data_IF_356167626359
#
_entry.id   IF_356167626359
#
_cell.length_a   1.000
_cell.length_b   1.000
_cell.length_c   1.000
_cell.angle_alpha   90.00
_cell.angle_beta   90.00
_cell.angle_gamma   90.00
#
_symmetry.space_group_name_H-M   'P 1'
#
loop_
_entity.id
_entity.type
_entity.pdbx_description
1 polymer ?
#
# COMPACT_ATOMS: atom_id res chain seq x y z
N UNK A 1 -25.90 -9.38 -56.59
CA UNK A 1 -25.00 -10.74 -55.98
C UNK A 1 -23.45 -10.08 -55.75
N UNK A 2 -22.55 -9.75 -56.83
CA UNK A 2 -21.66 -9.24 -56.60
C UNK A 2 -20.84 -8.41 -55.18
N UNK A 3 -22.09 -7.27 -55.31
CA UNK A 3 -21.73 -6.55 -54.44
C UNK A 3 -21.70 -6.81 -52.85
N UNK A 4 -23.21 -7.73 -52.53
CA UNK A 4 -23.33 -8.09 -51.53
C UNK A 4 -22.69 -9.62 -50.79
N UNK A 5 -22.09 -9.92 -52.00
CA UNK A 5 -20.76 -10.89 -51.58
C UNK A 5 -19.40 -10.34 -50.55
N UNK A 6 -18.83 -9.10 -51.61
CA UNK A 6 -17.72 -8.64 -51.36
C UNK A 6 -18.07 -7.78 -50.25
N UNK A 7 -19.60 -6.90 -49.63
CA UNK A 7 -19.94 -6.42 -48.59
C UNK A 7 -19.48 -7.92 -46.93
N UNK A 8 -20.09 -8.85 -47.27
CA UNK A 8 -20.25 -10.21 -46.32
C UNK A 8 -18.43 -10.42 -46.58
N UNK A 9 -17.87 -10.54 -47.09
CA UNK A 9 -15.96 -10.95 -47.23
C UNK A 9 -15.23 -9.85 -46.49
N UNK A 10 -15.54 -8.01 -46.72
CA UNK A 10 -15.10 -7.15 -45.73
C UNK A 10 -15.43 -7.52 -44.66
N UNK A 11 -17.10 -7.25 -43.91
CA UNK A 11 -17.24 -7.25 -42.94
C UNK A 11 -16.92 -8.20 -42.46
N UNK A 12 -16.76 -9.55 -42.40
CA UNK A 12 -16.42 -10.91 -41.99
C UNK A 12 -14.83 -10.55 -41.52
N UNK A 13 -14.09 -10.30 -42.81
CA UNK A 13 -12.63 -10.10 -42.60
C UNK A 13 -12.85 -9.06 -41.24
N UNK A 14 -13.05 -8.13 -41.13
CA UNK A 14 -13.21 -6.93 -40.15
C UNK A 14 -13.61 -7.72 -38.85
N UNK A 15 -14.87 -8.01 -38.28
CA UNK A 15 -14.86 -9.61 -37.67
C UNK A 15 -13.67 -9.96 -37.38
N UNK A 16 -12.90 -10.69 -37.95
CA UNK A 16 -12.59 -11.97 -37.86
C UNK A 16 -11.28 -10.98 -37.25
N UNK A 17 -10.88 -10.32 -37.86
CA UNK A 17 -9.50 -9.65 -37.22
C UNK A 17 -10.06 -8.77 -36.05
N UNK A 18 -10.56 -8.21 -35.35
CA UNK A 18 -11.13 -7.17 -34.56
C UNK A 18 -11.88 -9.09 -33.67
N UNK A 19 -12.34 -9.78 -33.36
CA UNK A 19 -12.49 -10.75 -32.58
C UNK A 19 -10.86 -11.49 -32.50
N UNK A 20 -10.38 -11.74 -33.30
CA UNK A 20 -8.97 -12.18 -32.97
C UNK A 20 -7.76 -11.31 -32.22
N UNK A 21 -8.16 -10.00 -32.33
CA UNK A 21 -7.53 -9.13 -31.59
C UNK A 21 -6.34 -8.58 -32.51
N UNK A 22 -6.21 -9.05 -33.26
CA UNK A 22 -5.35 -9.20 -35.02
C UNK A 22 -4.61 -7.45 -34.88
N UNK A 23 -3.00 -7.54 -34.60
CA UNK A 23 -2.20 -6.36 -34.61
C UNK A 23 -2.54 -5.05 -35.71
N UNK A 24 -2.32 -4.41 -35.40
CA UNK A 24 -2.83 -2.87 -36.46
C UNK A 24 -2.38 -3.05 -38.07
N UNK A 25 -0.89 -3.59 -37.96
CA UNK A 25 0.05 -4.42 -39.09
C UNK A 25 -0.32 -5.01 -40.01
N UNK A 26 -0.83 -6.22 -39.33
CA UNK A 26 -1.43 -7.36 -39.60
C UNK A 26 -2.63 -7.05 -40.23
N UNK A 27 -3.59 -6.45 -39.62
CA UNK A 27 -4.68 -6.10 -39.90
C UNK A 27 -4.92 -5.30 -41.55
N UNK A 28 -3.80 -4.04 -41.45
CA UNK A 28 -3.67 -3.68 -42.70
C UNK A 28 -3.28 -4.27 -43.72
N UNK A 29 -2.79 -5.41 -43.79
CA UNK A 29 -1.81 -6.02 -44.54
C UNK A 29 -3.18 -6.92 -45.17
N UNK A 30 -4.06 -7.47 -44.28
CA UNK A 30 -5.11 -8.53 -44.36
C UNK A 30 -6.47 -7.53 -45.35
N UNK A 31 -6.70 -6.71 -44.71
CA UNK A 31 -7.49 -5.41 -45.63
C UNK A 31 -7.19 -4.70 -46.61
N UNK A 32 -5.69 -4.57 -47.17
CA UNK A 32 -5.28 -4.10 -47.87
C UNK A 32 -5.44 -5.57 -49.43
N UNK A 33 -4.99 -7.01 -49.19
CA UNK A 33 -5.29 -7.70 -49.51
C UNK A 33 -6.28 -8.19 -50.42
N UNK A 34 -7.72 -7.87 -49.50
CA UNK A 34 -9.05 -7.79 -49.56
C UNK A 34 -9.77 -6.78 -50.57
N UNK A 35 -8.97 -5.50 -50.26
CA UNK A 35 -9.28 -4.20 -51.27
C UNK A 35 -8.62 -4.86 -52.40
N UNK A 36 -7.54 -5.25 -52.95
CA UNK A 36 -7.14 -5.54 -54.11
C UNK A 36 -7.51 -6.96 -54.73
N UNK A 37 -7.91 -7.46 -54.29
CA UNK A 37 -9.23 -8.57 -54.70
C UNK A 37 -10.72 -7.88 -55.22
N UNK A 38 -11.06 -7.07 -54.01
CA UNK A 38 -12.31 -6.28 -54.73
C UNK A 38 -11.50 -5.37 -55.83
N UNK A 39 -10.67 -4.85 -56.12
CA UNK A 39 -10.23 -3.96 -57.21
C UNK A 39 -10.00 -4.92 -58.66
N UNK A 40 -9.38 -6.55 -58.49
CA UNK A 40 -9.44 -7.11 -59.69
C UNK A 40 -10.94 -7.79 -59.87
N UNK A 41 -11.56 -8.19 -59.09
CA UNK A 41 -12.62 -8.90 -59.62
C UNK A 41 -13.90 -8.45 -59.33
N UNK A 42 -14.31 -7.05 -58.83
CA UNK A 42 -15.82 -6.89 -58.76
C UNK A 42 -16.52 -6.04 -59.78
N UNK A 43 -15.12 -5.35 -60.22
CA UNK A 43 -15.92 -4.77 -61.47
C UNK A 43 -16.69 -3.22 -61.24
N UNK A 44 -16.57 -3.10 -59.96
CA UNK A 44 -16.58 -1.50 -59.77
C UNK A 44 -16.06 -0.37 -60.35
N UNK A 45 -16.61 0.89 -60.33
CA UNK A 45 -16.35 1.77 -61.39
C UNK A 45 -15.45 2.84 -60.31
N UNK A 46 -14.36 3.08 -61.59
CA UNK A 46 -12.73 3.95 -60.72
C UNK A 46 -13.34 5.05 -60.22
N UNK A 47 -14.83 5.43 -59.99
CA UNK A 47 -14.99 6.41 -59.02
C UNK A 47 -14.55 5.96 -57.65
N UNK A 48 -15.63 4.91 -57.45
CA UNK A 48 -15.37 4.38 -56.04
C UNK A 48 -14.23 3.52 -55.51
N UNK A 49 -13.77 3.17 -56.04
CA UNK A 49 -12.19 2.47 -56.29
C UNK A 49 -11.16 3.36 -55.65
N UNK A 50 -11.38 4.36 -55.94
CA UNK A 50 -10.93 5.94 -55.85
C UNK A 50 -10.77 6.32 -54.36
N UNK A 51 -11.77 6.31 -53.95
CA UNK A 51 -12.79 6.47 -52.61
C UNK A 51 -12.07 5.26 -51.66
N UNK A 52 -12.47 4.49 -51.84
CA UNK A 52 -11.83 2.82 -50.98
C UNK A 52 -10.66 2.93 -51.07
N UNK A 53 -9.56 3.40 -52.24
CA UNK A 53 -8.04 3.28 -51.45
C UNK A 53 -7.68 4.66 -50.95
N UNK A 54 -8.27 6.03 -51.11
CA UNK A 54 -7.60 6.56 -50.05
C UNK A 54 -8.61 6.50 -48.85
N UNK A 55 -9.58 6.11 -48.63
CA UNK A 55 -9.80 5.59 -47.09
C UNK A 55 -8.79 4.54 -46.87
N UNK A 56 -8.69 3.23 -47.22
CA UNK A 56 -7.82 2.54 -47.17
C UNK A 56 -5.97 3.12 -46.87
N UNK A 57 -5.74 4.46 -47.38
CA UNK A 57 -4.61 5.11 -47.66
C UNK A 57 -4.57 5.80 -46.01
N UNK A 58 -5.75 6.08 -45.79
CA UNK A 58 -6.21 6.73 -44.65
C UNK A 58 -6.05 5.90 -42.93
N UNK A 59 -6.54 5.13 -43.41
CA UNK A 59 -6.17 3.31 -42.30
C UNK A 59 -4.88 2.71 -42.51
N UNK A 60 -4.31 2.62 -43.62
CA UNK A 60 -2.46 2.48 -43.54
C UNK A 60 -2.33 3.86 -42.30
N UNK A 61 -2.23 4.36 -42.88
CA UNK A 61 -1.30 6.25 -42.37
C UNK A 61 -1.34 5.74 -40.21
N UNK A 62 -2.60 5.01 -40.22
CA UNK A 62 -2.72 4.65 -38.71
C UNK A 62 -1.77 4.16 -37.81
N UNK A 63 -0.64 3.49 -39.08
CA UNK A 63 0.72 2.50 -38.91
C UNK A 63 1.64 3.24 -38.61
N UNK A 64 1.99 4.55 -38.43
CA UNK A 64 2.76 5.68 -38.34
C UNK A 64 2.57 6.12 -37.00
N UNK A 65 2.94 5.61 -36.09
CA UNK A 65 2.90 5.70 -34.51
C UNK A 65 3.20 7.20 -34.18
N UNK A 66 4.00 7.92 -34.65
CA UNK A 66 4.04 9.35 -34.95
C UNK A 66 3.05 10.17 -35.04
N UNK A 67 2.72 9.68 -36.45
CA UNK A 67 1.03 10.75 -36.85
C UNK A 67 -0.04 10.19 -36.09
N UNK A 68 -0.52 8.73 -35.52
CA UNK A 68 -0.97 8.85 -34.57
C UNK A 68 -1.29 9.66 -33.58
N UNK A 69 -0.22 9.30 -33.12
CA UNK A 69 -0.20 10.35 -31.56
C UNK A 69 -0.29 11.71 -31.44
N UNK A 70 0.12 11.91 -32.76
CA UNK A 70 0.45 13.72 -32.95
C UNK A 70 -1.41 13.73 -33.59
N UNK A 71 -1.47 13.45 -34.24
CA UNK A 71 -2.70 14.08 -35.05
C UNK A 71 -4.10 13.20 -34.63
N UNK A 72 -4.36 12.30 -34.42
CA UNK A 72 -5.22 11.72 -33.40
C UNK A 72 -5.59 11.63 -31.58
N UNK A 73 -4.50 10.64 -31.27
CA UNK A 73 -4.33 10.61 -29.78
C UNK A 73 -4.37 11.73 -28.89
N UNK A 74 -3.27 12.78 -29.45
CA UNK A 74 -3.51 14.20 -28.31
C UNK A 74 -4.64 14.89 -28.14
N UNK A 75 -5.09 15.39 -29.57
CA UNK A 75 -6.34 15.56 -29.73
C UNK A 75 -7.43 15.11 -28.51
N UNK A 76 -7.55 13.69 -29.03
CA UNK A 76 -8.68 12.84 -28.34
C UNK A 76 -8.29 13.17 -26.57
N UNK A 77 -7.17 12.68 -26.54
CA UNK A 77 -6.81 12.98 -25.09
C UNK A 77 -7.26 13.93 -24.48
N UNK A 78 -6.95 15.42 -25.47
CA UNK A 78 -7.42 16.69 -24.73
C UNK A 78 -8.37 16.87 -24.39
N UNK A 79 -9.41 16.24 -25.30
CA UNK A 79 -10.94 16.28 -24.87
C UNK A 79 -11.61 15.18 -23.54
N UNK A 80 -10.90 14.49 -23.28
CA UNK A 80 -10.97 13.39 -22.67
C UNK A 80 -10.32 13.86 -21.06
N UNK A 81 -9.36 14.98 -21.19
CA UNK A 81 -9.20 15.25 -20.09
C UNK A 81 -9.90 16.84 -19.17
N UNK A 82 -10.31 17.38 -20.83
CA UNK A 82 -11.79 18.26 -19.89
C UNK A 82 -13.19 17.53 -19.53
N UNK A 83 -13.30 16.49 -20.17
CA UNK A 83 -14.69 15.11 -19.38
C UNK A 83 -14.12 14.81 -18.14
N UNK A 84 -12.77 14.26 -18.14
CA UNK A 84 -12.69 14.27 -16.79
C UNK A 84 -13.07 14.59 -15.76
N UNK A 85 -13.44 14.51 -14.35
CA UNK A 85 -13.31 15.16 -13.14
C UNK A 85 -12.42 15.60 -12.98
N UNK A 86 -12.11 17.08 -11.99
CA UNK A 86 -10.93 17.77 -11.53
C UNK A 86 -10.72 16.70 -10.27
N UNK A 87 -9.22 16.44 -10.53
CA UNK A 87 -8.54 15.70 -9.14
C UNK A 87 -8.65 16.99 -7.97
N UNK A 88 -9.70 16.73 -6.57
CA UNK A 88 -8.84 17.72 -5.33
C UNK A 88 -7.48 17.39 -5.27
N UNK A 89 -6.99 18.18 -4.45
CA UNK A 89 -5.56 18.69 -3.93
C UNK A 89 -4.99 17.14 -3.54
N UNK A 90 -5.36 16.70 -2.84
CA UNK A 90 -5.23 15.71 -1.58
C UNK A 90 -5.31 13.93 -2.76
N UNK A 91 -6.08 14.27 -3.22
CA UNK A 91 -6.01 13.34 -5.02
C UNK A 91 -4.69 13.33 -6.09
N UNK A 92 -4.68 14.68 -6.07
CA UNK A 92 -3.49 14.80 -7.00
C UNK A 92 -2.04 14.77 -6.06
N UNK A 93 -1.69 15.02 -4.69
CA UNK A 93 -1.12 14.70 -4.24
C UNK A 93 -0.52 13.35 -4.11
N UNK A 94 -1.91 12.16 -3.79
CA UNK A 94 -1.62 11.05 -3.43
C UNK A 94 -1.25 10.15 -5.20
N UNK A 95 -1.00 10.76 -6.16
CA UNK A 95 -0.91 10.31 -7.40
C UNK A 95 0.77 11.02 -7.98
N UNK A 96 1.11 12.04 -7.12
CA UNK A 96 1.98 12.54 -7.32
C UNK A 96 3.51 11.61 -6.55
N UNK A 97 2.80 11.01 -5.43
CA UNK A 97 3.29 10.76 -4.45
C UNK A 97 4.47 9.46 -4.86
N UNK A 98 4.08 8.79 -5.99
CA UNK A 98 4.45 7.63 -6.68
C UNK A 98 5.54 7.56 -7.39
N UNK A 99 6.02 6.84 -7.73
CA UNK A 99 6.69 6.78 -9.11
C UNK A 99 5.83 5.53 -10.29
N UNK A 100 5.66 5.48 -11.93
CA UNK A 100 5.00 4.59 -12.24
C UNK A 100 6.27 4.10 -13.11
N UNK A 101 6.21 2.66 -12.65
CA UNK A 101 7.13 1.77 -12.77
C UNK A 101 6.75 0.39 -13.75
N UNK A 102 6.77 -0.46 -13.99
CA UNK A 102 6.52 -1.95 -15.03
C UNK A 102 5.14 -1.68 -15.20
N UNK A 103 3.88 -1.57 -14.17
CA UNK A 103 2.76 -1.48 -14.32
C UNK A 103 2.11 -0.12 -15.13
N UNK A 104 3.06 0.77 -15.60
CA UNK A 104 3.03 1.66 -16.95
C UNK A 104 2.37 0.52 -18.20
N UNK A 105 3.32 -0.41 -18.18
CA UNK A 105 3.14 -1.00 -19.61
C UNK A 105 1.82 -1.65 -20.10
N UNK A 106 1.13 -1.73 -18.84
CA UNK A 106 -0.38 -2.44 -18.98
C UNK A 106 -1.17 -1.54 -20.09
N UNK A 107 -1.20 -0.05 -19.98
CA UNK A 107 -1.62 1.13 -20.56
C UNK A 107 -1.01 1.20 -21.98
N UNK A 108 -0.14 0.28 -22.30
CA UNK A 108 0.63 0.84 -23.77
C UNK A 108 -0.84 -0.05 -24.46
N UNK A 109 -1.16 -0.67 -24.24
CA UNK A 109 -2.24 -2.02 -24.83
C UNK A 109 -1.78 -2.72 -25.64
N UNK A 110 0.15 -3.26 -25.64
CA UNK A 110 1.38 -3.97 -25.80
C UNK A 110 1.99 -4.20 -24.70
N UNK A 111 2.03 -4.45 -23.49
CA UNK A 111 2.81 -4.65 -22.23
C UNK A 111 3.53 -5.51 -22.91
N UNK A 112 5.40 -4.92 -22.23
CA UNK A 112 6.55 -6.00 -22.96
C UNK A 112 6.41 -7.02 -21.34
N UNK A 113 5.45 -8.16 -21.74
CA UNK A 113 5.77 -9.25 -20.35
C UNK A 113 7.09 -9.39 -19.84
N UNK A 114 8.50 -9.54 -21.20
CA UNK A 114 9.70 -9.68 -20.58
C UNK A 114 10.31 -8.94 -19.50
N UNK A 115 9.90 -7.60 -19.71
CA UNK A 115 10.40 -6.63 -18.71
C UNK A 115 9.94 -7.37 -17.44
N UNK A 116 9.20 -7.30 -17.37
CA UNK A 116 8.64 -8.36 -15.52
C UNK A 116 9.33 -9.45 -15.49
N UNK A 117 9.43 -10.61 -16.45
CA UNK A 117 10.16 -11.55 -16.33
C UNK A 117 11.68 -11.19 -16.15
N UNK A 118 12.20 -10.30 -16.49
CA UNK A 118 13.55 -10.20 -16.11
C UNK A 118 13.59 -9.31 -14.89
N UNK A 119 13.13 -9.07 -13.90
CA UNK A 119 13.07 -8.20 -13.24
C UNK A 119 13.54 -9.90 -11.95
N UNK A 120 14.85 -8.91 -10.85
CA UNK A 120 15.79 -10.14 -10.07
C UNK A 120 15.11 -10.53 -9.31
N UNK A 121 15.06 -11.68 -9.04
CA UNK A 121 14.22 -12.26 -7.65
C UNK A 121 15.12 -11.68 -6.52
N UNK A 122 14.33 -10.81 -5.65
CA UNK A 122 14.85 -10.33 -4.14
C UNK A 122 15.41 -11.34 -3.53
N UNK A 123 16.41 -10.97 -2.65
CA UNK A 123 16.45 -12.15 -1.76
C UNK A 123 17.29 -11.65 -0.56
N UNK A 124 16.75 -12.34 0.21
CA UNK A 124 17.16 -11.81 1.49
C UNK A 124 19.07 -11.37 2.16
N UNK A 125 19.31 -11.29 2.69
CA UNK A 125 21.09 -11.34 2.95
C UNK A 125 21.03 -12.19 4.06
N UNK A 126 22.38 -12.20 4.43
CA UNK A 126 22.60 -13.56 5.43
C UNK A 126 22.18 -12.87 6.71
N UNK A 127 21.82 -11.44 7.20
CA UNK A 127 21.24 -11.06 8.76
C UNK A 127 20.25 -10.68 8.47
N UNK A 128 19.30 -10.59 7.47
CA UNK A 128 17.73 -11.28 6.94
C UNK A 128 17.46 -12.55 7.37
N UNK A 129 17.90 -13.17 6.50
CA UNK A 129 17.67 -14.67 6.72
C UNK A 129 17.91 -15.61 8.15
N UNK A 130 18.95 -14.95 8.27
CA UNK A 130 19.09 -15.11 10.26
C UNK A 130 18.15 -14.90 10.97
N UNK A 131 17.96 -13.65 11.28
CA UNK A 131 16.95 -12.95 11.84
C UNK A 131 15.79 -14.23 11.42
N UNK A 132 15.17 -14.19 10.09
CA UNK A 132 14.08 -14.79 10.19
C UNK A 132 13.84 -16.04 10.41
N UNK A 133 14.85 -16.47 10.54
CA UNK A 133 15.19 -18.25 10.81
C UNK A 133 15.33 -18.31 12.60
N UNK A 134 16.11 -17.02 12.94
CA UNK A 134 16.25 -17.79 14.48
C UNK A 134 14.91 -16.63 15.03
N UNK A 135 15.67 -15.49 15.69
CA UNK A 135 14.38 -14.66 16.39
C UNK A 135 13.14 -14.73 15.84
N UNK A 136 12.76 -14.88 14.34
CA UNK A 136 11.50 -14.75 14.32
C UNK A 136 10.79 -16.33 14.26
N UNK A 137 11.40 -16.91 13.72
CA UNK A 137 11.06 -18.22 14.41
C UNK A 137 11.01 -18.87 16.09
N UNK A 138 11.57 -18.10 17.17
CA UNK A 138 11.58 -18.30 18.51
C UNK A 138 10.10 -17.49 18.72
N UNK A 139 10.16 -15.85 18.42
CA UNK A 139 9.15 -15.36 18.87
C UNK A 139 7.76 -15.76 18.58
N UNK A 140 7.69 -16.61 17.46
CA UNK A 140 6.40 -17.72 16.69
C UNK A 140 6.30 -18.65 17.93
N UNK A 141 7.12 -18.93 18.81
CA UNK A 141 7.37 -19.99 19.11
C UNK A 141 6.57 -19.81 21.06
N UNK A 142 7.41 -18.67 21.50
CA UNK A 142 6.90 -17.97 22.62
C UNK A 142 5.91 -16.75 22.53
N UNK A 143 5.46 -16.62 21.61
CA UNK A 143 3.64 -15.96 21.18
C UNK A 143 2.20 -16.92 21.04
N UNK A 144 2.17 -17.62 22.30
CA UNK A 144 1.16 -18.91 22.18
C UNK A 144 -0.50 -18.15 22.18
N UNK A 145 -0.72 -18.41 20.86
CA UNK A 145 -2.30 -17.76 20.77
C UNK A 145 -2.99 -17.56 21.60
N UNK A 146 -3.49 -18.88 22.34
CA UNK A 146 -4.79 -19.22 23.02
C UNK A 146 -4.52 -18.61 24.67
N UNK A 147 -3.63 -18.05 24.88
CA UNK A 147 -3.14 -17.90 26.42
C UNK A 147 -3.49 -15.96 26.13
N UNK A 148 -2.67 -15.83 24.35
CA UNK A 148 -3.02 -14.37 24.43
C UNK A 148 -3.92 -13.73 24.65
N UNK A 149 -5.22 -14.36 23.09
CA UNK A 149 -6.27 -14.28 22.94
C UNK A 149 -7.44 -14.48 24.15
N UNK A 150 -7.28 -14.68 24.85
CA UNK A 150 -8.15 -15.69 25.82
C UNK A 150 -8.40 -15.48 27.04
N UNK A 151 -6.96 -15.85 27.39
CA UNK A 151 -6.83 -15.81 29.63
C UNK A 151 -6.19 -14.48 29.78
N UNK A 152 -4.89 -13.77 28.47
CA UNK A 152 -4.51 -12.57 28.89
C UNK A 152 -5.22 -11.43 28.39
N UNK A 153 -5.82 -11.24 27.59
CA UNK A 153 -5.97 -10.82 26.51
C UNK A 153 -5.25 -9.61 25.84
N UNK A 154 -3.68 -10.13 26.28
CA UNK A 154 -2.50 -9.14 25.71
C UNK A 154 -1.47 -10.41 25.39
N UNK A 155 -0.42 -9.80 24.82
CA UNK A 155 1.10 -10.40 25.00
C UNK A 155 1.85 -10.74 26.39
N UNK A 156 1.78 -11.79 27.11
CA UNK A 156 2.68 -11.71 28.01
C UNK A 156 4.37 -10.84 27.99
N UNK A 157 4.84 -10.60 29.46
CA UNK A 157 6.02 -9.67 29.28
C UNK A 157 7.41 -10.52 29.01
N UNK A 158 7.16 -11.95 28.77
CA UNK A 158 8.29 -12.17 28.17
C UNK A 158 8.13 -12.37 26.91
N UNK A 159 7.45 -12.21 25.99
CA UNK A 159 7.38 -12.09 24.23
C UNK A 159 7.41 -10.42 24.46
N UNK A 160 6.87 -8.67 25.11
CA UNK A 160 7.05 -7.95 25.21
C UNK A 160 8.90 -7.45 24.84
N UNK A 161 8.78 -8.50 26.24
CA UNK A 161 11.02 -8.42 26.37
C UNK A 161 11.68 -8.65 25.38
N UNK A 162 11.22 -10.00 24.83
CA UNK A 162 11.93 -10.67 23.37
C UNK A 162 11.78 -9.75 22.26
N UNK A 163 10.70 -9.19 22.43
CA UNK A 163 10.29 -8.08 20.78
C UNK A 163 11.18 -7.15 21.03
N UNK A 164 11.39 -5.95 21.97
CA UNK A 164 11.94 -5.21 22.79
C UNK A 164 13.64 -5.51 22.70
N UNK A 165 13.94 -6.47 23.16
CA UNK A 165 15.70 -7.05 23.26
C UNK A 165 16.30 -7.53 21.97
N UNK A 166 15.31 -8.43 20.89
CA UNK A 166 15.31 -8.96 19.49
C UNK A 166 15.99 -7.77 18.32
N UNK A 167 14.73 -6.63 18.69
CA UNK A 167 14.82 -5.40 18.13
C UNK A 167 13.40 -5.74 16.75
N UNK A 168 12.79 -5.99 17.29
CA UNK A 168 11.85 -6.36 16.20
C UNK A 168 10.85 -4.82 16.00
N UNK A 169 11.16 -3.88 16.83
CA UNK A 169 10.81 -2.58 16.53
C UNK A 169 11.64 -1.76 15.71
N UNK A 170 12.80 -1.90 15.44
CA UNK A 170 13.63 -1.26 14.38
C UNK A 170 13.89 -2.00 13.14
N UNK A 171 12.92 -2.80 12.45
CA UNK A 171 13.44 -3.20 11.33
C UNK A 171 13.62 -2.63 10.12
N UNK A 172 13.17 -1.36 10.45
CA UNK A 172 13.31 0.10 9.07
C UNK A 172 14.15 0.96 9.67
N UNK A 173 14.91 0.93 11.00
CA UNK A 173 15.86 2.03 11.35
C UNK A 173 17.01 1.48 10.53
N UNK A 174 17.74 2.85 10.56
CA UNK A 174 19.84 1.98 10.00
C UNK A 174 20.06 1.67 11.16
N UNK A 175 21.70 0.99 10.76
CA UNK A 175 22.29 0.42 11.61
C UNK A 175 23.11 1.58 12.50
N UNK A 176 23.21 2.88 12.02
CA UNK A 176 23.67 4.23 12.50
C UNK A 176 23.01 4.38 13.27
N UNK A 177 21.74 3.94 13.64
CA UNK A 177 20.73 4.58 14.74
C UNK A 177 20.39 3.12 15.51
N UNK A 178 21.35 2.07 15.60
CA UNK A 178 20.90 1.43 16.42
C UNK A 178 19.78 0.02 15.44
N UNK A 179 19.53 0.47 15.17
CA UNK A 179 18.47 -0.31 13.71
C UNK A 179 19.25 -1.61 13.25
N UNK A 180 17.99 -2.13 12.35
CA UNK A 180 18.34 -3.22 11.62
C UNK A 180 18.74 -2.82 9.86
N UNK A 181 18.17 -1.71 9.62
CA UNK A 181 18.20 -1.50 8.29
C UNK A 181 17.84 -2.40 7.39
N UNK A 182 16.54 -3.59 7.68
CA UNK A 182 16.75 -4.76 6.98
C UNK A 182 15.44 -3.99 5.34
N UNK A 183 15.53 -4.85 4.62
CA UNK A 183 15.09 -4.71 3.31
C UNK A 183 13.40 -4.51 3.48
N UNK A 184 12.35 -4.15 2.65
CA UNK A 184 11.33 -4.43 2.05
C UNK A 184 10.76 -5.38 1.97
N UNK A 185 11.78 -6.83 1.54
CA UNK A 185 11.26 -8.20 1.34
C UNK A 185 11.67 -8.88 3.02
N UNK A 186 12.60 -8.56 3.55
CA UNK A 186 12.73 -9.03 4.67
C UNK A 186 11.64 -9.19 5.86
N UNK A 187 10.93 -7.23 5.75
CA UNK A 187 9.78 -7.09 7.04
C UNK A 187 8.62 -7.98 6.38
N UNK A 188 8.62 -7.75 5.37
CA UNK A 188 7.35 -8.45 4.62
C UNK A 188 7.37 -9.98 4.97
N UNK A 189 8.51 -10.88 4.72
CA UNK A 189 8.73 -12.01 5.42
C UNK A 189 8.36 -12.39 6.62
N UNK A 190 8.96 -11.56 7.36
CA UNK A 190 9.01 -11.71 9.01
C UNK A 190 7.24 -11.04 9.27
N UNK A 191 6.61 -10.30 8.88
CA UNK A 191 5.01 -10.17 9.32
C UNK A 191 4.44 -10.96 8.80
N UNK A 192 4.50 -11.83 7.88
CA UNK A 192 4.10 -12.69 6.82
C UNK A 192 3.85 -14.05 8.24
N UNK A 193 5.51 -14.59 8.40
CA UNK A 193 5.20 -14.96 9.65
C UNK A 193 5.34 -15.19 10.90
N UNK A 194 5.21 -13.67 11.45
CA UNK A 194 4.17 -13.77 12.48
C UNK A 194 2.82 -13.77 12.34
N UNK A 195 2.33 -13.20 11.46
CA UNK A 195 0.81 -13.40 11.31
C UNK A 195 0.61 -14.56 10.59
N UNK A 196 1.26 -15.70 10.12
CA UNK A 196 1.08 -17.07 10.15
C UNK A 196 0.77 -17.72 11.67
N UNK A 197 0.94 -16.83 13.00
CA UNK A 197 0.91 -17.42 13.98
C UNK A 197 0.15 -16.87 15.22
N UNK A 198 0.53 -15.47 14.82
CA UNK A 198 -0.95 -14.76 15.76
C UNK A 198 -1.00 -13.57 14.95
N UNK A 199 -2.18 -12.67 15.12
CA UNK A 199 -2.26 -11.37 14.24
C UNK A 199 -2.11 -10.44 15.38
N UNK A 200 -1.96 -10.63 17.21
CA UNK A 200 -1.33 -9.40 17.82
C UNK A 200 0.41 -9.48 17.82
N UNK A 201 1.03 -10.09 17.39
CA UNK A 201 2.12 -10.54 17.53
C UNK A 201 2.79 -9.58 15.95
N UNK A 202 1.75 -10.20 15.05
CA UNK A 202 2.31 -9.07 13.58
C UNK A 202 1.30 -7.77 13.77
N UNK A 203 0.62 -7.70 13.97
CA UNK A 203 0.16 -6.02 14.54
C UNK A 203 1.05 -5.44 15.38
N UNK A 204 1.45 -5.87 16.18
CA UNK A 204 2.39 -4.87 17.00
C UNK A 204 3.83 -4.80 16.55
N UNK A 205 4.24 -5.67 15.84
CA UNK A 205 5.66 -5.58 15.20
C UNK A 205 5.33 -4.51 13.83
N UNK A 206 3.99 -4.68 13.01
CA UNK A 206 4.21 -4.30 11.76
C UNK A 206 4.05 -2.55 12.16
N UNK A 207 3.74 -1.61 12.99
CA UNK A 207 3.27 -0.25 13.37
C UNK A 207 4.11 0.49 13.13
N UNK A 208 4.99 -0.04 14.05
CA UNK A 208 6.71 0.33 14.01
C UNK A 208 7.67 0.44 12.63
N UNK A 209 7.57 -0.41 12.21
CA UNK A 209 8.04 -0.63 11.14
C UNK A 209 7.41 -0.19 9.47
N UNK A 210 6.40 0.45 9.78
CA UNK A 210 5.44 0.80 8.78
C UNK A 210 5.04 2.94 9.09
N UNK A 211 4.02 2.71 9.26
CA UNK A 211 3.55 4.28 9.67
C UNK A 211 4.11 4.19 10.79
N UNK A 212 5.01 4.57 11.87
CA UNK A 212 5.49 4.61 12.57
C UNK A 212 6.27 6.24 12.44
N UNK A 213 6.79 7.02 13.72
CA UNK A 213 7.12 8.13 13.49
C UNK A 213 8.71 7.60 12.87
N UNK A 214 9.53 6.72 13.31
CA UNK A 214 10.67 6.39 12.27
C UNK A 214 10.80 6.70 10.71
N UNK A 215 9.91 6.14 10.70
CA UNK A 215 9.84 6.30 8.77
C UNK A 215 9.45 7.57 8.20
N UNK A 216 8.64 8.53 9.08
CA UNK A 216 8.65 10.13 9.18
C UNK A 216 9.96 10.37 8.91
N UNK A 217 10.65 10.58 10.30
CA UNK A 217 12.11 10.88 11.07
C UNK A 217 13.34 10.80 9.93
N UNK A 218 13.02 9.54 9.03
CA UNK A 218 14.24 9.06 8.04
C UNK A 218 13.78 10.02 7.16
N UNK A 219 12.73 10.08 6.68
CA UNK A 219 12.80 10.96 5.09
C UNK A 219 12.73 12.21 5.58
N UNK A 220 12.09 12.89 6.41
CA UNK A 220 11.32 14.29 6.51
C UNK A 220 12.17 14.98 8.10
N UNK A 221 12.70 14.24 9.06
CA UNK A 221 13.44 14.64 10.18
C UNK A 221 14.32 15.50 9.86
N UNK A 222 14.44 16.62 10.86
CA UNK A 222 16.22 17.04 10.64
C UNK A 222 17.09 16.34 11.51
N UNK A 223 18.37 16.28 11.71
CA UNK A 223 19.53 15.70 12.13
C UNK A 223 19.20 15.60 13.62
N UNK A 224 18.70 16.86 13.94
CA UNK A 224 18.51 16.68 15.70
C UNK A 224 17.80 16.11 16.00
N UNK A 225 16.08 16.24 15.39
CA UNK A 225 15.09 15.08 15.33
C UNK A 225 15.46 13.86 15.29
N UNK A 226 15.99 13.09 13.99
CA UNK A 226 16.99 11.98 13.91
C UNK A 226 17.64 11.49 14.90
N UNK A 227 18.92 11.91 15.72
CA UNK A 227 19.69 11.68 16.81
C UNK A 227 18.56 11.48 17.90
N UNK A 228 17.64 12.40 18.18
CA UNK A 228 17.12 12.55 20.02
C UNK A 228 16.42 11.16 19.46
N UNK A 229 15.45 11.05 18.86
CA UNK A 229 14.35 9.93 18.41
C UNK A 229 14.42 8.07 17.92
N UNK A 230 15.25 8.94 17.14
CA UNK A 230 15.91 7.19 16.35
C UNK A 230 16.64 6.12 17.30
N UNK A 231 17.60 6.84 18.05
CA UNK A 231 17.72 5.76 18.74
C UNK A 231 17.19 4.88 20.02
N UNK A 232 16.57 5.71 20.69
CA UNK A 232 15.55 5.71 21.18
C UNK A 232 14.21 4.53 20.77
N UNK A 233 13.49 5.16 19.83
CA UNK A 233 12.75 4.17 19.28
C UNK A 233 13.93 2.60 18.47
N UNK A 234 14.91 2.65 18.18
CA UNK A 234 15.74 1.25 17.63
C UNK A 234 15.60 0.56 19.00
N UNK A 235 15.66 0.73 20.09
CA UNK A 235 16.23 0.37 21.37
C UNK A 235 14.74 0.12 22.52
N UNK A 236 13.61 0.56 21.95
CA UNK A 236 12.41 0.41 22.31
C UNK A 236 12.25 0.98 24.03
N UNK A 237 13.40 2.03 24.12
CA UNK A 237 12.90 2.47 24.97
C UNK A 237 11.92 3.93 24.63
N UNK A 238 11.71 4.27 23.38
CA UNK A 238 10.20 5.27 22.69
C UNK A 238 9.69 3.98 22.11
N UNK A 239 8.18 3.84 22.47
CA UNK A 239 6.94 3.19 21.61
C UNK A 239 6.82 4.05 20.99
N UNK A 240 6.41 4.01 19.75
CA UNK A 240 5.55 5.13 18.74
C UNK A 240 4.25 4.27 18.65
N UNK A 241 3.56 4.92 18.18
CA UNK A 241 2.23 5.53 17.64
C UNK A 241 2.13 6.34 16.71
N UNK A 242 0.97 6.05 16.09
CA UNK A 242 0.50 7.48 15.16
C UNK A 242 -1.32 7.90 15.29
N UNK A 243 -1.09 8.66 15.48
CA UNK A 243 -2.52 9.15 16.03
C UNK A 243 -3.07 10.06 14.85
N UNK A 244 -3.88 9.40 13.32
CA UNK A 244 -4.29 9.92 12.14
C UNK A 244 -5.97 9.87 12.23
N UNK A 245 -6.68 8.66 13.01
CA UNK A 245 -7.98 8.20 12.66
C UNK A 245 -8.63 9.23 13.96
N UNK A 246 -9.66 10.08 14.07
CA UNK A 246 -10.52 10.65 14.82
C UNK A 246 -11.98 10.41 14.65
N UNK A 247 -12.65 10.78 15.72
CA UNK A 247 -14.38 10.34 15.46
C UNK A 247 -14.75 11.23 13.98
N UNK A 248 -14.71 11.98 13.46
CA UNK A 248 -14.90 12.58 12.22
C UNK A 248 -14.33 12.68 11.49
N UNK A 249 -13.10 11.98 11.32
CA UNK A 249 -12.07 11.21 9.94
C UNK A 249 -11.67 9.78 10.30
N UNK A 250 -12.10 9.03 9.70
CA UNK A 250 -12.13 7.79 9.27
C UNK A 250 -11.44 7.79 7.58
N UNK A 251 -12.38 7.40 6.99
CA UNK A 251 -12.28 6.74 5.13
C UNK A 251 -11.47 8.45 5.16
N UNK A 252 -12.14 9.17 5.22
CA UNK A 252 -12.11 11.07 4.86
C UNK A 252 -11.03 11.06 5.86
N UNK A 253 -9.57 10.92 5.91
CA UNK A 253 -8.95 11.62 7.19
C UNK A 253 -8.59 12.77 6.69
N UNK A 254 -8.79 13.51 5.83
CA UNK A 254 -8.24 15.22 5.77
C UNK A 254 -9.59 15.77 6.41
N UNK A 255 -10.80 14.96 6.19
CA UNK A 255 -11.68 15.72 7.52
C UNK A 255 -11.48 15.96 8.75
N UNK A 256 -10.21 15.60 9.39
CA UNK A 256 -9.81 16.01 11.06
C UNK A 256 -10.32 17.20 11.22
N UNK A 257 -10.50 17.08 12.59
CA UNK A 257 -10.87 18.68 12.90
C UNK A 257 -9.97 19.06 14.59
N UNK A 258 -8.50 17.93 14.47
CA UNK A 258 -7.92 17.59 15.63
C UNK A 258 -7.33 19.16 15.20
N UNK A 259 -6.71 19.99 16.09
CA UNK A 259 -6.28 21.55 15.86
C UNK A 259 -5.16 21.61 16.24
N UNK A 260 -3.96 22.69 16.10
CA UNK A 260 -2.84 23.35 16.79
C UNK A 260 -2.71 24.64 16.45
N UNK A 261 -3.20 25.19 17.51
CA UNK A 261 -2.87 26.92 17.37
C UNK A 261 -1.08 27.64 17.68
N UNK A 262 -0.69 28.08 16.87
CA UNK A 262 1.03 28.75 17.44
C UNK A 262 0.43 30.05 18.27
N UNK A 263 1.49 29.51 19.16
CA UNK A 263 0.75 30.90 20.12
C UNK A 263 2.24 30.90 21.49
N UNK A 264 2.39 31.78 22.27
CA UNK A 264 3.17 31.79 23.03
C UNK A 264 2.67 31.39 24.34
N UNK A 265 3.80 30.52 24.92
CA UNK A 265 3.66 29.85 26.34
C UNK A 265 4.85 29.44 26.52
N UNK A 266 4.57 29.15 28.11
CA UNK A 266 5.96 28.52 28.87
C UNK A 266 5.82 26.71 28.52
N UNK A 267 7.12 26.85 28.63
CA UNK A 267 7.90 25.22 28.33
C UNK A 267 9.40 24.99 28.68
N UNK A 268 9.14 24.14 29.55
CA UNK A 268 10.29 23.76 31.05
C UNK A 268 10.84 25.61 31.10
N UNK A 269 10.36 26.05 31.53
CA UNK A 269 10.41 27.65 32.63
C UNK A 269 11.05 28.92 31.87
N UNK A 270 10.59 28.46 30.42
CA UNK A 270 10.85 29.49 29.49
C UNK A 270 9.49 30.28 28.59
N UNK A 271 9.64 31.15 28.30
CA UNK A 271 8.59 31.98 27.08
C UNK A 271 9.07 31.70 25.99
N UNK A 272 8.47 30.83 25.22
CA UNK A 272 8.97 30.37 23.60
C UNK A 272 7.34 30.94 22.85
N UNK A 273 7.74 30.67 21.65
CA UNK A 273 6.93 30.39 20.22
C UNK A 273 6.67 28.82 20.51
N UNK A 274 5.07 28.49 20.51
CA UNK A 274 5.07 27.14 20.33
C UNK A 274 3.88 26.92 19.53
N UNK A 275 3.10 25.63 20.03
CA UNK A 275 2.08 24.86 19.52
C UNK A 275 0.74 24.43 20.48
N UNK A 276 0.15 25.03 20.91
CA UNK A 276 -1.39 24.68 21.54
C UNK A 276 -1.86 23.63 20.88
N UNK A 277 -2.38 22.47 21.18
CA UNK A 277 -2.58 21.03 21.16
C UNK A 277 -4.09 20.84 21.61
N UNK A 278 -5.48 20.21 20.29
CA UNK A 278 -6.22 19.61 20.93
C UNK A 278 -6.84 18.76 19.66
N UNK A 279 -6.69 17.25 20.23
CA UNK A 279 -7.18 16.45 19.42
C UNK A 279 -7.88 15.05 20.47
N UNK A 280 -8.90 14.57 20.07
CA UNK A 280 -9.27 12.96 19.91
C UNK A 280 -9.64 12.16 19.17
N UNK A 281 -8.41 11.56 19.19
CA UNK A 281 -8.26 9.72 18.50
C UNK A 281 -8.52 8.84 19.13
N UNK A 282 -8.99 7.72 17.90
CA UNK A 282 -9.19 6.69 18.31
C UNK A 282 -8.53 5.68 17.54
N UNK A 283 -8.74 4.58 17.97
CA UNK A 283 -8.25 3.15 16.96
C UNK A 283 -6.81 3.47 16.71
N UNK A 284 -6.59 3.82 17.67
CA UNK A 284 -4.62 4.44 17.69
C UNK A 284 -3.59 2.71 17.98
N UNK A 285 -2.94 2.05 17.61
CA UNK A 285 -2.66 0.72 17.11
C UNK A 285 -1.25 1.32 18.17
N UNK A 286 -1.27 0.68 19.44
CA UNK A 286 0.45 0.81 20.49
C UNK A 286 -0.34 1.86 20.93
N UNK A 287 -1.37 2.73 20.84
CA UNK A 287 -1.55 3.83 21.87
C UNK A 287 -1.39 3.74 23.76
N UNK A 288 -2.23 2.57 23.90
CA UNK A 288 -1.87 2.29 25.11
C UNK A 288 -0.86 2.10 25.83
N UNK A 289 0.13 1.75 25.42
CA UNK A 289 1.47 1.55 25.32
C UNK A 289 2.83 2.38 24.98
N UNK A 290 2.37 3.36 23.72
CA UNK A 290 3.50 4.27 23.41
C UNK A 290 3.76 5.42 24.47
N UNK A 291 5.07 5.65 24.39
CA UNK A 291 6.00 6.97 24.71
C UNK A 291 5.71 8.10 23.83
N UNK A 292 6.07 8.00 22.55
CA UNK A 292 5.99 9.04 21.48
C UNK A 292 4.55 8.45 20.69
N UNK A 293 3.85 10.30 20.67
CA UNK A 293 2.93 10.20 19.92
C UNK A 293 2.88 10.49 18.15
N UNK A 294 3.48 10.14 17.46
CA UNK A 294 2.86 10.89 16.12
C UNK A 294 1.43 11.28 15.58
N UNK A 295 1.06 12.84 15.92
CA UNK A 295 0.17 13.56 15.80
C UNK A 295 -0.23 14.45 14.42
N UNK A 296 -1.20 14.19 13.73
CA UNK A 296 -1.66 14.55 12.46
C UNK A 296 -2.98 15.67 13.13
N UNK A 297 -2.24 16.96 12.56
CA UNK A 297 -4.05 17.64 13.18
C UNK A 297 -3.39 19.18 12.01
N UNK A 298 -4.59 19.67 12.18
CA UNK A 298 -4.79 21.44 11.48
C UNK A 298 -3.90 22.17 12.24
N UNK A 299 -2.98 22.76 11.25
CA UNK A 299 -2.16 23.91 11.96
C UNK A 299 -2.75 25.58 11.46
N UNK A 300 -2.59 26.57 12.70
CA UNK A 300 -3.34 27.74 12.50
C UNK A 300 -2.18 28.65 12.99
N UNK A 301 -2.21 29.69 12.62
CA UNK A 301 -1.16 30.86 13.06
C UNK A 301 -1.42 31.95 13.09
N UNK A 302 -3.08 32.38 13.85
CA UNK A 302 -3.90 33.85 13.42
C UNK A 302 -2.62 35.03 13.77
N UNK A 303 -1.83 34.94 14.66
CA UNK A 303 -0.96 36.02 14.95
C UNK A 303 0.08 36.12 14.06
N UNK A 304 0.28 35.18 13.04
CA UNK A 304 1.32 35.29 12.05
C UNK A 304 2.72 35.30 12.85
N UNK A 305 3.13 34.38 13.60
CA UNK A 305 4.55 33.84 15.01
C UNK A 305 5.11 33.20 13.82
N UNK A 306 4.83 32.17 12.71
CA UNK A 306 5.67 31.34 12.27
C UNK A 306 5.97 31.86 10.37
N UNK A 307 4.89 33.11 9.91
CA UNK A 307 4.74 32.86 8.71
C UNK A 307 3.39 33.87 8.28
N UNK A 308 3.42 33.79 7.19
CA UNK A 308 2.33 34.93 6.57
C UNK A 308 0.93 34.05 6.31
N UNK A 309 0.69 33.03 6.83
CA UNK A 309 -0.81 32.31 6.73
C UNK A 309 -1.07 32.04 8.10
N UNK A 310 -2.66 32.59 8.09
CA UNK A 310 -3.70 32.10 8.67
C UNK A 310 -3.79 30.59 9.45
N UNK A 311 -3.73 29.84 7.49
CA UNK A 311 -3.86 28.33 8.56
C UNK A 311 -2.90 27.46 7.50
N UNK A 312 -2.32 26.67 7.81
CA UNK A 312 -1.23 25.71 7.27
C UNK A 312 -1.78 24.38 6.92
N UNK A 313 -2.56 23.74 7.15
CA UNK A 313 -2.93 23.01 7.06
C UNK A 313 -2.54 21.67 7.79
N UNK A 314 -3.12 20.04 7.30
CA UNK A 314 -2.38 19.10 8.02
C UNK A 314 -0.83 18.83 8.45
N UNK A 315 -0.76 18.64 9.42
CA UNK A 315 0.82 18.97 10.50
C UNK A 315 0.64 17.59 10.64
N UNK A 316 2.18 17.74 10.72
CA UNK A 316 2.33 15.90 11.79
C UNK A 316 3.79 16.41 12.33
N UNK A 317 3.30 16.23 13.76
CA UNK A 317 4.36 16.62 15.25
C UNK A 317 4.68 15.35 15.79
N UNK A 318 6.09 15.11 16.77
CA UNK A 318 5.81 13.77 17.51
C UNK A 318 5.81 14.76 19.02
N UNK A 319 4.68 13.71 19.99
CA UNK A 319 4.42 14.37 21.07
C UNK A 319 5.38 13.27 21.84
N UNK A 320 5.39 13.45 23.32
CA UNK A 320 5.55 12.71 24.14
C UNK A 320 4.47 12.42 24.85
N UNK A 321 4.18 11.22 25.50
CA UNK A 321 2.73 11.06 26.03
C UNK A 321 2.91 11.50 27.65
N UNK A 322 3.38 11.64 28.44
CA UNK A 322 3.80 11.47 29.48
C UNK A 322 3.54 13.71 29.90
N UNK A 323 3.34 14.37 28.36
CA UNK A 323 2.97 15.84 28.75
C UNK A 323 1.96 16.39 29.68
N UNK A 324 1.55 17.24 29.96
CA UNK A 324 0.69 17.64 30.88
C UNK A 324 -0.65 17.72 29.80
N UNK A 325 -1.64 17.16 30.00
CA UNK A 325 -2.90 17.68 28.81
C UNK A 325 -3.32 16.53 27.80
N UNK A 326 -2.22 15.56 27.95
CA UNK A 326 -2.29 14.39 27.41
C UNK A 326 -2.73 12.61 28.06
N UNK A 327 -4.33 12.38 27.52
CA UNK A 327 -5.03 11.43 27.96
C UNK A 327 -4.49 10.03 27.25
N UNK A 328 -4.35 8.99 27.59
CA UNK A 328 -4.52 7.83 27.03
C UNK A 328 -6.18 7.29 27.48
N UNK A 329 -7.02 6.53 26.78
CA UNK A 329 -8.01 5.97 27.15
C UNK A 329 -8.49 4.70 27.38
N UNK A 330 -9.60 4.29 27.48
CA UNK A 330 -9.70 2.52 27.42
C UNK A 330 -9.40 1.80 26.72
N UNK A 331 -8.64 1.05 26.42
CA UNK A 331 -7.99 0.10 25.55
C UNK A 331 -9.55 -0.92 24.72
N UNK A 332 -9.37 -0.63 23.41
CA UNK A 332 -10.12 -1.22 22.53
C UNK A 332 -9.62 -2.87 22.15
N UNK A 333 -10.40 -3.50 21.76
CA UNK A 333 -9.97 -5.16 21.00
C UNK A 333 -11.04 -5.42 20.02
N UNK A 334 -10.55 -5.11 19.00
CA UNK A 334 -10.86 -4.78 17.51
C UNK A 334 -10.71 -6.24 17.29
N UNK A 335 -12.10 -6.74 16.79
CA UNK A 335 -12.85 -8.27 16.25
C UNK A 335 -12.11 -9.14 17.56
N UNK A 336 -12.05 -8.87 18.67
CA UNK A 336 -11.04 -9.51 19.85
C UNK A 336 -10.07 -10.12 19.42
N UNK A 337 -9.33 -9.13 18.54
CA UNK A 337 -7.90 -9.14 18.52
C UNK A 337 -7.26 -8.26 19.43
N UNK A 338 -6.18 -9.30 20.67
CA UNK A 338 -5.70 -8.56 21.76
C UNK A 338 -4.24 -7.56 21.62
N UNK A 339 -3.94 -6.94 20.12
CA UNK A 339 -2.98 -6.37 20.22
C UNK A 339 -3.67 -4.77 21.05
N UNK A 340 -2.47 -4.17 21.11
CA UNK A 340 -2.71 -2.83 22.06
C UNK A 340 -3.16 -1.42 21.10
N UNK A 341 -4.19 -1.41 21.32
CA UNK A 341 -5.36 -0.27 20.45
C UNK A 341 -5.78 1.07 21.74
N UNK A 342 -5.46 1.86 20.85
CA UNK A 342 -6.72 2.69 22.15
C UNK A 342 -7.21 4.10 21.85
N UNK A 343 -7.80 4.85 22.36
CA UNK A 343 -7.88 6.35 22.06
C UNK A 343 -6.93 7.39 22.96
N UNK A 344 -6.77 8.30 21.78
CA UNK A 344 -5.81 9.27 22.52
C UNK A 344 -6.73 10.81 22.83
N UNK A 345 -6.19 11.43 23.80
CA UNK A 345 -6.64 13.00 23.61
C UNK A 345 -5.65 13.88 24.53
N UNK A 346 -5.43 14.88 24.01
CA UNK A 346 -5.29 16.34 24.05
C UNK A 346 -6.04 17.21 24.66
N UNK A 347 -5.42 18.35 25.48
CA UNK A 347 -6.57 19.32 25.83
C UNK A 347 -5.75 20.08 26.09
N UNK A 348 -5.21 21.49 25.36
CA UNK A 348 -4.13 22.45 25.71
C UNK A 348 -2.87 22.32 26.16
N UNK A 349 -2.94 21.24 25.11
CA UNK A 349 -1.48 20.50 25.18
C UNK A 349 -0.56 21.44 24.91
N UNK A 350 0.24 21.83 25.08
CA UNK A 350 1.74 22.89 24.88
C UNK A 350 3.03 22.74 23.95
N UNK A 351 3.43 22.28 23.33
CA UNK A 351 4.88 22.16 22.71
C UNK A 351 5.61 22.64 21.82
N UNK A 352 6.72 22.94 22.13
CA UNK A 352 7.64 23.60 20.93
C UNK A 352 7.60 23.33 19.63
N UNK A 353 7.56 24.35 18.92
CA UNK A 353 7.82 24.49 17.22
C UNK A 353 8.66 23.16 16.97
N UNK A 354 9.84 22.55 17.58
CA UNK A 354 10.48 21.44 17.03
C UNK A 354 10.06 19.92 17.04
N UNK A 355 9.00 20.08 17.82
CA UNK A 355 7.92 19.03 17.59
C UNK A 355 7.27 18.72 16.25
N UNK A 356 7.16 19.64 15.39
CA UNK A 356 6.83 19.63 13.92
C UNK A 356 7.86 18.45 12.70
N UNK A 357 7.46 17.39 12.83
CA UNK A 357 8.40 16.69 11.87
C UNK A 357 9.12 17.42 10.53
N UNK A 358 10.34 17.51 10.85
CA UNK A 358 11.32 18.21 9.43
C UNK A 358 11.29 19.89 10.19
N UNK A 359 11.16 20.33 11.39
CA UNK A 359 10.80 21.70 11.68
C UNK A 359 9.80 22.64 11.05
N UNK A 360 9.71 23.95 11.89
CA UNK A 360 8.89 24.86 11.46
C UNK A 360 8.68 24.88 9.98
N UNK A 361 9.69 25.29 8.92
CA UNK A 361 9.46 24.87 7.49
C UNK A 361 8.59 23.39 6.89
N UNK A 362 8.11 22.63 7.83
CA UNK A 362 7.41 21.72 7.41
C UNK A 362 6.02 21.67 8.13
N UNK A 363 5.35 22.79 8.13
CA UNK A 363 4.49 23.14 8.41
C UNK A 363 3.48 22.85 7.80
N UNK A 364 2.10 22.31 7.28
CA UNK A 364 1.33 22.06 6.51
C UNK A 364 1.50 21.16 5.90
N UNK A 365 2.87 20.50 5.90
CA UNK A 365 3.08 19.36 4.94
C UNK A 365 2.80 18.27 5.00
N UNK A 366 2.48 17.96 6.11
CA UNK A 366 1.98 16.77 6.90
C UNK A 366 1.37 15.80 6.43
N UNK A 367 0.27 16.36 5.36
CA UNK A 367 -0.34 15.18 4.31
C UNK A 367 -0.09 14.61 3.24
N UNK A 368 1.00 15.75 2.34
CA UNK A 368 2.22 14.84 1.25
C UNK A 368 3.25 14.14 1.89
N UNK A 369 3.94 14.56 3.27
CA UNK A 369 4.57 13.21 3.81
C UNK A 369 3.67 11.92 4.32
N UNK A 370 2.67 12.06 4.70
CA UNK A 370 1.61 10.60 4.95
C UNK A 370 1.22 9.77 4.05
N UNK A 371 0.98 10.84 2.53
CA UNK A 371 0.43 9.95 1.37
C UNK A 371 2.18 9.39 1.17
N UNK A 372 2.74 9.81 1.00
CA UNK A 372 4.04 9.72 0.27
C UNK A 372 4.35 7.89 0.96
N UNK A 373 4.56 7.87 2.60
CA UNK A 373 5.17 7.21 2.98
C UNK A 373 3.81 6.32 3.41
N UNK A 374 2.77 6.29 3.64
CA UNK A 374 1.62 5.43 3.10
C UNK A 374 1.68 4.45 2.45
N UNK A 375 2.03 5.10 0.95
CA UNK A 375 1.96 4.23 -0.14
C UNK A 375 2.70 3.18 -0.61
N UNK A 376 4.18 3.50 0.46
CA UNK A 376 5.03 2.35 1.01
C UNK A 376 4.72 0.94 1.74
N UNK A 377 4.60 1.80 3.42
CA UNK A 377 4.20 1.06 3.95
C UNK A 377 2.65 -0.09 3.49
N UNK A 378 1.53 0.34 2.67
CA UNK A 378 0.83 -0.07 2.64
C UNK A 378 0.80 -1.35 1.98
N UNK A 379 1.85 -1.42 0.48
CA UNK A 379 1.93 -2.62 0.18
C UNK A 379 3.25 -3.29 0.66
N UNK A 380 3.82 -3.47 2.07
CA UNK A 380 4.00 -4.45 3.06
C UNK A 380 3.36 -5.11 4.21
N UNK A 381 2.81 -3.90 4.99
CA UNK A 381 2.93 -4.62 6.20
C UNK A 381 1.16 -5.32 6.27
N UNK A 382 0.10 -4.53 6.06
CA UNK A 382 -0.96 -5.08 5.93
C UNK A 382 -0.96 -6.06 4.53
N UNK A 383 -0.34 -6.13 3.59
CA UNK A 383 -0.61 -7.41 2.73
C UNK A 383 -0.01 -8.37 2.91
N UNK A 384 1.45 -8.67 3.78
CA UNK A 384 1.71 -9.48 4.42
C UNK A 384 1.06 -10.73 5.42
N UNK A 385 0.58 -9.75 6.93
CA UNK A 385 -0.07 -10.07 7.73
C UNK A 385 -1.23 -10.92 6.67
N UNK A 386 -2.30 -10.37 5.29
CA UNK A 386 -2.95 -11.13 4.64
C UNK A 386 -2.76 -12.13 4.21
N UNK A 387 -1.46 -12.35 3.82
CA UNK A 387 -0.85 -13.40 3.15
C UNK A 387 -0.29 -14.57 4.23
N UNK A 388 0.41 -14.09 5.29
CA UNK A 388 0.61 -15.21 6.64
C UNK A 388 -0.40 -15.71 7.10
N UNK A 389 -1.95 -15.02 7.56
CA UNK A 389 -3.33 -15.73 7.73
C UNK A 389 -3.58 -16.64 6.50
N UNK A 390 -3.66 -16.42 5.27
CA UNK A 390 -3.48 -16.75 3.97
C UNK A 390 -2.87 -18.42 4.08
N UNK A 391 -1.78 -18.47 4.57
CA UNK A 391 -0.72 -19.73 5.00
C UNK A 391 -0.74 -20.34 5.94
N UNK A 392 -1.52 -19.71 6.89
CA UNK A 392 -1.79 -20.58 8.05
C UNK A 392 -3.05 -21.39 7.71
N UNK A 393 -3.88 -20.48 7.05
CA UNK A 393 -5.09 -21.34 6.52
C UNK A 393 -5.43 -21.99 5.92
N UNK A 394 -4.67 -22.18 4.94
CA UNK A 394 -4.07 -23.54 3.75
C UNK A 394 -3.73 -24.28 4.69
N UNK A 395 -2.76 -24.27 5.70
CA UNK A 395 -1.71 -25.01 6.02
C UNK A 395 -2.61 -26.15 7.23
N UNK A 396 -3.51 -25.69 8.16
CA UNK A 396 -3.93 -25.94 9.56
C UNK A 396 -5.44 -26.65 8.08
N UNK A 397 -6.20 -26.07 7.20
CA UNK A 397 -7.01 -26.65 6.52
C UNK A 397 -6.69 -27.98 5.93
N UNK A 398 -5.54 -27.96 5.22
CA UNK A 398 -5.02 -29.06 4.61
C UNK A 398 -4.91 -30.30 5.61
N UNK A 399 -3.98 -29.81 6.35
CA UNK A 399 -3.62 -30.98 7.53
C UNK A 399 -5.06 -31.13 8.18
N UNK A 400 -6.21 -30.75 8.40
CA UNK A 400 -7.25 -31.16 9.18
C UNK A 400 -8.01 -32.39 7.71
N UNK A 401 -7.85 -31.65 6.56
CA UNK A 401 -8.80 -32.21 5.61
C UNK A 401 -8.10 -33.87 5.14
N UNK A 402 -6.57 -34.10 5.53
CA UNK A 402 -5.75 -35.80 5.22
C UNK A 402 -6.39 -36.14 6.81
N UNK A 403 -7.14 -35.56 7.56
CA UNK A 403 -7.16 -36.80 9.14
C UNK A 403 -8.51 -36.51 9.21
N UNK A 404 -9.76 -35.64 9.28
CA UNK A 404 -10.71 -35.73 9.27
C UNK A 404 -11.35 -36.43 8.06
N UNK A 405 -12.10 -37.72 8.81
CA UNK A 405 -12.69 -38.50 7.86
C UNK A 405 -14.32 -38.99 7.97
N UNK A 406 -14.86 -38.85 6.47
CA UNK A 406 -16.38 -39.03 6.22
C UNK A 406 -16.28 -39.89 5.19
N UNK A 407 -17.32 -41.02 5.78
CA UNK A 407 -17.79 -42.23 4.84
C UNK A 407 -16.41 -43.02 4.40
N UNK A 408 -15.34 -43.12 5.96
CA UNK A 408 -14.71 -44.01 6.05
C UNK A 408 -12.99 -43.79 5.18
N UNK A 409 -13.51 -42.62 4.50
CA UNK A 409 -12.28 -41.70 4.09
C UNK A 409 -12.08 -39.94 4.14
N UNK A 410 -10.21 -39.80 3.86
CA UNK A 410 -10.30 -38.41 4.57
C UNK A 410 -10.96 -37.73 3.62
N UNK A 411 -11.71 -36.71 4.17
CA UNK A 411 -12.63 -35.58 3.45
C UNK A 411 -11.35 -35.11 2.28
N UNK A 412 -10.11 -34.76 1.95
CA UNK A 412 -9.57 -34.82 1.28
C UNK A 412 -9.60 -35.23 0.09
N UNK A 413 -10.13 -36.83 -0.11
CA UNK A 413 -10.80 -37.32 -1.20
C UNK A 413 -11.85 -36.65 -2.01
N UNK A 414 -12.74 -35.82 -1.50
CA UNK A 414 -13.93 -35.55 -2.23
C UNK A 414 -13.43 -34.19 -3.35
N UNK A 415 -13.69 -34.49 -4.01
CA UNK A 415 -13.63 -33.38 -5.23
C UNK A 415 -14.18 -31.60 -5.05
N UNK A 416 -15.15 -31.97 -4.02
CA UNK A 416 -15.64 -30.13 -3.73
C UNK A 416 -14.74 -30.11 -2.39
N UNK A 417 -13.91 -30.75 -1.96
CA UNK A 417 -13.30 -30.23 -0.81
C UNK A 417 -11.89 -29.95 -1.52
N UNK A 418 -11.22 -30.59 -2.66
CA UNK A 418 -10.51 -30.74 -3.55
C UNK A 418 -10.30 -29.23 -4.06
N UNK A 419 -11.64 -28.81 -4.71
CA UNK A 419 -11.79 -27.53 -5.50
C UNK A 419 -11.41 -26.65 -4.39
N UNK A 420 -12.04 -26.43 -3.18
CA UNK A 420 -11.63 -25.32 -2.15
C UNK A 420 -9.90 -25.63 -1.74
N UNK A 421 -10.07 -26.34 -1.38
CA UNK A 421 -8.25 -26.60 -1.21
C UNK A 421 -7.25 -25.55 -2.41
N UNK A 422 -7.54 -26.04 -3.72
CA UNK A 422 -7.19 -25.51 -4.40
C UNK A 422 -7.12 -24.35 -4.95
N UNK A 423 -7.94 -23.60 -4.76
CA UNK A 423 -8.69 -22.06 -4.76
C UNK A 423 -7.43 -21.59 -3.68
N UNK A 424 -8.18 -21.78 -2.25
CA UNK A 424 -7.37 -21.45 -1.19
C UNK A 424 -5.58 -21.40 -1.57
N UNK A 425 -4.72 -22.30 -1.87
CA UNK A 425 -3.59 -22.55 -2.21
C UNK A 425 -3.08 -21.55 -3.35
N UNK A 426 -3.84 -21.48 -4.65
CA UNK A 426 -4.07 -20.58 -5.41
C UNK A 426 -3.84 -18.99 -5.40
N UNK A 427 -4.97 -18.65 -4.55
CA UNK A 427 -5.29 -17.25 -3.99
C UNK A 427 -3.85 -17.14 -3.11
N UNK A 428 -3.62 -17.78 -1.94
CA UNK A 428 -2.48 -17.55 -0.89
C UNK A 428 -0.61 -17.73 -1.77
N UNK A 429 -0.67 -18.41 -3.33
CA UNK A 429 0.27 -18.28 -4.13
C UNK A 429 0.26 -16.94 -5.35
N UNK A 430 -0.69 -16.44 -5.38
CA UNK A 430 -1.09 -15.36 -5.93
C UNK A 430 -0.10 -13.87 -5.17
N UNK A 431 -0.87 -13.70 -3.96
CA UNK A 431 -1.09 -13.03 -2.86
C UNK A 431 0.55 -13.03 -2.83
N UNK A 432 1.25 -14.02 -2.56
CA UNK A 432 2.65 -14.18 -2.28
C UNK A 432 3.50 -13.45 -3.12
N UNK A 433 3.12 -14.37 -4.38
CA UNK A 433 4.22 -13.65 -5.86
C UNK A 433 4.22 -12.36 -6.08
N UNK A 434 2.46 -11.60 -6.04
CA UNK A 434 2.08 -9.88 -6.29
C UNK A 434 3.23 -9.09 -5.10
N UNK A 435 3.18 -9.21 -3.80
CA UNK A 435 3.88 -9.10 -2.60
C UNK A 435 5.33 -9.09 -2.74
N UNK A 436 5.92 -9.90 -3.67
CA UNK A 436 7.72 -9.79 -3.66
C UNK A 436 7.67 -9.22 -4.85
N UNK A 437 6.79 -8.58 -5.76
CA UNK A 437 6.92 -8.26 -7.17
C UNK A 437 7.14 -7.02 -6.39
N UNK A 438 6.21 -6.38 -5.31
CA UNK A 438 6.03 -5.04 -5.32
C UNK A 438 7.52 -4.97 -4.38
N UNK A 439 7.91 -6.01 -2.98
CA UNK A 439 9.23 -5.60 -2.71
C UNK A 439 9.96 -5.42 -3.37
N UNK A 440 10.21 -6.07 -4.70
CA UNK A 440 11.50 -5.49 -5.84
C UNK A 440 11.49 -4.23 -6.36
N UNK A 441 10.45 -4.14 -6.40
CA UNK A 441 10.11 -2.41 -6.87
C UNK A 441 10.59 -1.40 -6.05
N UNK A 442 10.32 -2.01 -4.55
CA UNK A 442 10.68 -1.00 -3.26
C UNK A 442 12.29 -1.06 -2.96
N UNK A 443 12.88 -2.45 -3.49
CA UNK A 443 14.03 -2.40 -3.31
C UNK A 443 15.04 -1.93 -4.07
N UNK A 444 14.28 -1.98 -5.50
CA UNK A 444 14.81 -1.16 -6.36
C UNK A 444 14.51 0.38 -6.33
N UNK A 445 14.58 1.17 -5.34
CA UNK A 445 14.09 2.43 -4.96
C UNK A 445 13.05 3.27 -5.71
N UNK A 446 11.74 2.12 -6.33
CA UNK A 446 10.29 3.04 -7.07
C UNK A 446 9.42 3.09 -5.89
N UNK A 447 8.80 3.72 -5.86
CA UNK A 447 7.71 4.31 -5.07
C UNK A 447 6.26 3.87 -5.57
N UNK A 448 5.91 2.69 -5.68
CA UNK A 448 4.79 2.19 -6.64
C UNK A 448 3.65 2.06 -5.81
N UNK A 449 3.17 3.64 -5.72
CA UNK A 449 2.36 3.42 -4.86
C UNK A 449 0.85 2.62 -6.06
N UNK A 450 0.71 3.23 -7.13
CA UNK A 450 -0.51 2.01 -7.70
C UNK A 450 -0.22 0.89 -7.21
N UNK A 451 0.57 -0.15 -8.27
CA UNK A 451 0.90 -1.54 -7.52
C UNK A 451 1.06 -1.65 -5.77
N UNK A 452 0.80 -0.59 -4.96
CA UNK A 452 1.23 -1.49 -3.39
C UNK A 452 -0.23 -0.93 -2.98
N UNK A 453 -1.10 0.29 -3.65
CA UNK A 453 -2.73 0.33 -3.79
C UNK A 453 -3.29 -0.85 -4.42
N UNK A 454 -3.22 -1.57 -5.31
CA UNK A 454 -3.63 -2.82 -5.80
C UNK A 454 -3.34 -4.16 -5.11
N UNK A 455 -2.10 -4.17 -4.96
CA UNK A 455 -2.12 -5.33 -3.66
C UNK A 455 -2.74 -5.27 -2.05
N UNK A 456 -2.75 -4.11 -1.60
CA UNK A 456 -3.28 -3.77 -0.58
C UNK A 456 -4.66 -4.20 -0.61
N UNK A 457 -5.49 -4.04 -1.40
CA UNK A 457 -7.10 -4.17 -1.75
C UNK A 457 -7.18 -5.85 -2.23
N UNK A 458 -6.33 -6.27 -2.50
CA UNK A 458 -6.61 -7.61 -3.33
C UNK A 458 -6.44 -9.05 -2.65
N UNK A 459 -4.91 -8.58 -1.65
CA UNK A 459 -4.46 -9.48 -0.63
C UNK A 459 -5.77 -9.71 0.36
N UNK A 460 -5.86 -8.67 1.13
CA UNK A 460 -7.26 -8.97 1.63
C UNK A 460 -8.27 -8.98 1.59
N UNK A 461 -9.08 -9.25 -0.06
CA UNK A 461 -9.98 -9.74 -0.28
C UNK A 461 -10.18 -10.83 -0.45
N UNK A 462 -8.31 -11.44 -1.22
CA UNK A 462 -8.26 -12.82 -1.28
C UNK A 462 -8.11 -13.79 0.02
N UNK A 463 -7.44 -13.22 0.79
CA UNK A 463 -7.34 -13.38 2.13
C UNK A 463 -8.99 -13.96 3.03
N UNK A 464 -9.40 -13.19 3.15
CA UNK A 464 -10.80 -12.94 3.29
C UNK A 464 -11.54 -14.65 2.47
N UNK A 465 -11.45 -14.64 1.24
CA UNK A 465 -12.40 -16.02 0.58
C UNK A 465 -11.38 -16.85 0.99
N UNK A 466 -9.93 -16.98 1.06
CA UNK A 466 -9.26 -18.20 1.71
C UNK A 466 -9.79 -18.47 3.22
N UNK A 467 -9.87 -17.33 4.00
CA UNK A 467 -10.42 -17.70 5.39
C UNK A 467 -11.94 -18.22 5.12
N UNK A 468 -12.92 -17.98 4.53
CA UNK A 468 -13.98 -18.47 4.59
C UNK A 468 -14.08 -19.91 4.09
N UNK A 469 -13.46 -20.00 2.75
CA UNK A 469 -13.11 -21.67 2.77
C UNK A 469 -12.76 -22.46 3.79
N UNK A 470 -11.62 -21.64 4.62
CA UNK A 470 -10.95 -22.54 5.59
C UNK A 470 -12.02 -23.12 6.76
N UNK A 471 -12.97 -21.84 6.98
CA UNK A 471 -14.52 -22.31 7.71
C UNK A 471 -15.48 -23.18 7.58
N UNK A 472 -15.88 -22.96 6.16
CA UNK A 472 -16.54 -24.46 5.83
C UNK A 472 -16.28 -25.43 5.59
#
# INVERSE_FOLDING_TARGET
>A
MATLFWLIVFLGACFALIYNRVELRLSTAILGAVLVAFTSFSGAGLFWLFILWVLFGGFALLNVEALRRERLSAPILDVLKKLLPRLSDTERAALEAGSVWWEGELFSGMPDWRQLTRLPAPKLTEAEQAFLDGPTEELCSLAEEWPITHDLQDMPEPVWDFIREKGFFSLIIPEEYGGKGFSPLAISMILAKLASHTGTTSTTVGVPNSLGPAELLLHYGTEEQKQRWLPGLASAQEIPCFALTSIHAGSDATGLVDSGVVCKGEFDGEEIIGIRLNWDKRYITLAPVATVLGLAFKLYDPDHLIGDRDEYGITAALIPTDLPGVEIGNRHLPIGIPFQNGPTRGKDVFVPLDCIIGGKEMAGEGWRMLVELLSAGRGIVLPSNAVGGAMAAVYATGAYARIRRQFKVPISEFHGIGEALARMTGYTYIMTAASRVTCTALNEGEKPAVPTAILKYHNTEMSRRVANDAMD
#
